data_IF_870082567006
#
_entry.id   IF_870082567006
#
_cell.length_a   1.000
_cell.length_b   1.000
_cell.length_c   1.000
_cell.angle_alpha   90.00
_cell.angle_beta   90.00
_cell.angle_gamma   90.00
#
_symmetry.space_group_name_H-M   'P 1'
#
loop_
_entity.id
_entity.type
_entity.pdbx_description
1 polymer ?
#
# COMPACT_ATOMS: atom_id res chain seq x y z
N UNK A 1 2.49 46.37 30.27
CA UNK A 1 1.29 45.74 29.20
C UNK A 1 1.47 44.18 28.73
N UNK A 2 2.28 43.06 29.08
CA UNK A 2 2.54 41.84 28.71
C UNK A 2 1.67 41.05 28.39
N UNK A 3 0.88 41.33 27.26
CA UNK A 3 -0.50 40.34 26.93
C UNK A 3 -0.71 41.06 25.74
N UNK A 4 0.72 40.46 24.47
CA UNK A 4 0.51 40.35 23.08
C UNK A 4 1.44 39.84 22.57
N UNK A 5 1.46 38.11 23.13
CA UNK A 5 2.77 37.57 22.30
C UNK A 5 2.26 36.08 22.78
N UNK A 6 1.17 35.80 22.26
CA UNK A 6 0.46 34.58 22.64
C UNK A 6 -1.00 33.99 21.54
N UNK A 7 -0.18 34.59 20.04
CA UNK A 7 -1.70 34.04 18.92
C UNK A 7 -1.09 33.97 18.14
N UNK A 8 0.24 33.05 17.80
CA UNK A 8 0.91 32.50 16.72
C UNK A 8 1.44 31.04 17.03
N UNK A 9 1.22 30.36 17.60
CA UNK A 9 0.83 28.92 17.39
C UNK A 9 -0.09 28.10 17.35
N UNK A 10 -0.39 28.63 16.14
CA UNK A 10 -1.30 27.21 15.22
C UNK A 10 -0.01 26.84 14.45
N UNK A 11 0.71 26.04 14.74
CA UNK A 11 1.49 25.41 14.01
C UNK A 11 0.52 24.30 12.83
N UNK A 12 0.30 24.33 11.89
CA UNK A 12 0.25 23.46 10.80
C UNK A 12 0.22 21.87 11.55
N UNK A 13 -0.90 21.55 11.60
CA UNK A 13 -1.39 20.17 11.46
C UNK A 13 -1.27 19.25 10.67
N UNK A 14 -0.33 19.35 9.49
CA UNK A 14 -0.80 18.50 8.19
C UNK A 14 -1.09 17.26 8.19
N UNK A 15 -2.09 16.58 8.56
CA UNK A 15 -2.52 15.07 8.27
C UNK A 15 -1.63 14.80 7.29
N UNK A 16 -0.56 13.73 7.67
CA UNK A 16 0.07 12.51 6.48
C UNK A 16 -1.02 11.65 7.09
N UNK A 17 -2.12 11.73 5.59
CA UNK A 17 -2.19 10.07 5.54
C UNK A 17 -1.38 8.94 5.69
N UNK A 18 -1.26 8.54 6.71
CA UNK A 18 -0.82 6.94 6.61
C UNK A 18 -1.16 6.00 6.24
N UNK A 19 -0.68 5.60 5.38
CA UNK A 19 -0.93 4.30 4.65
C UNK A 19 -0.10 2.96 6.08
N UNK A 20 -1.13 2.51 6.59
CA UNK A 20 -0.33 1.85 7.94
C UNK A 20 0.31 0.22 7.36
N UNK A 21 1.73 0.30 6.93
CA UNK A 21 1.73 -1.38 6.89
C UNK A 21 1.21 -2.19 8.20
N UNK A 22 0.61 -3.19 7.39
CA UNK A 22 0.74 -4.84 8.54
C UNK A 22 1.48 -5.60 8.38
N UNK A 23 1.94 -6.60 9.05
CA UNK A 23 2.55 -7.42 9.48
C UNK A 23 2.12 -8.79 10.08
N UNK A 24 2.13 -9.63 9.10
CA UNK A 24 1.59 -10.89 10.26
C UNK A 24 2.99 -12.46 9.69
N UNK A 25 3.62 -13.10 11.11
CA UNK A 25 3.93 -13.99 10.68
C UNK A 25 2.99 -15.10 10.71
N UNK A 26 3.98 -15.97 9.56
CA UNK A 26 3.52 -17.98 9.39
C UNK A 26 4.40 -18.74 9.30
N UNK A 27 4.52 -19.24 10.09
CA UNK A 27 5.67 -20.34 10.05
C UNK A 27 6.93 -19.61 10.49
N UNK A 28 8.38 -19.80 9.34
CA UNK A 28 9.27 -19.07 9.56
C UNK A 28 9.43 -17.70 8.87
N UNK A 29 7.55 -17.34 7.87
CA UNK A 29 8.03 -15.82 7.50
C UNK A 29 7.31 -15.37 7.91
N UNK A 30 7.97 -13.60 8.10
CA UNK A 30 7.37 -12.20 7.95
C UNK A 30 6.89 -12.09 6.93
N UNK A 31 5.52 -11.56 6.82
CA UNK A 31 4.58 -11.30 5.50
C UNK A 31 4.35 -9.95 5.95
N UNK A 32 4.72 -8.70 5.22
CA UNK A 32 4.64 -7.13 5.31
C UNK A 32 3.47 -6.90 4.35
N UNK A 33 2.64 -6.54 4.37
CA UNK A 33 1.41 -6.32 3.41
C UNK A 33 0.98 -4.58 3.20
N UNK A 34 0.14 -4.29 2.48
CA UNK A 34 -0.18 -2.92 2.79
C UNK A 34 -1.09 -2.41 1.54
N UNK A 35 -2.10 -1.70 1.64
CA UNK A 35 -3.12 -0.89 0.39
C UNK A 35 -3.17 0.08 0.74
N UNK A 36 -2.63 0.64 -0.69
CA UNK A 36 -2.76 2.08 -0.94
C UNK A 36 -3.16 2.78 -2.12
N UNK A 37 -3.86 3.85 -1.79
CA UNK A 37 -4.12 4.74 -3.67
C UNK A 37 -2.81 4.57 -4.31
N UNK A 38 -2.78 4.08 -5.55
CA UNK A 38 -1.69 3.92 -6.98
C UNK A 38 -1.28 5.44 -6.76
N UNK A 39 -1.82 6.91 -6.95
CA UNK A 39 -1.00 7.53 -7.00
C UNK A 39 -0.17 8.33 -6.15
N UNK A 40 -0.08 7.75 -4.74
CA UNK A 40 1.30 7.62 -4.28
C UNK A 40 2.04 7.09 -5.03
N UNK A 41 2.36 6.09 -5.38
CA UNK A 41 3.79 5.70 -6.58
C UNK A 41 4.15 6.93 -7.82
N UNK A 42 5.15 7.30 -7.58
CA UNK A 42 5.90 8.29 -8.33
C UNK A 42 5.52 7.94 -9.85
N UNK A 43 5.46 9.32 -10.38
CA UNK A 43 4.99 8.87 -11.68
C UNK A 43 6.00 7.60 -12.62
N UNK A 44 7.12 8.06 -12.34
CA UNK A 44 8.43 7.30 -13.05
C UNK A 44 8.43 5.90 -12.84
N UNK A 45 8.46 5.36 -11.20
CA UNK A 45 8.26 4.07 -10.83
C UNK A 45 7.09 3.74 -11.64
N UNK A 46 5.76 4.03 -11.49
CA UNK A 46 4.36 3.55 -12.00
C UNK A 46 4.90 3.11 -13.48
N UNK A 47 5.01 4.25 -13.93
CA UNK A 47 5.85 3.96 -15.74
C UNK A 47 6.17 2.42 -16.26
N UNK A 48 7.45 2.65 -15.26
CA UNK A 48 8.55 1.39 -15.61
C UNK A 48 7.94 0.23 -14.84
N UNK A 49 6.80 -0.16 -14.01
CA UNK A 49 6.42 -0.82 -13.32
C UNK A 49 5.12 -1.19 -14.30
N UNK A 50 4.69 -0.49 -14.95
CA UNK A 50 3.09 -0.42 -15.89
C UNK A 50 2.05 -0.58 -15.01
N UNK A 51 1.86 0.31 -13.78
CA UNK A 51 0.74 0.72 -12.75
C UNK A 51 0.24 1.65 -13.10
N UNK A 52 -1.20 1.54 -13.59
CA UNK A 52 -2.17 2.58 -13.81
C UNK A 52 -2.52 3.15 -12.73
N UNK A 53 -2.38 4.87 -12.61
CA UNK A 53 -2.39 5.48 -11.47
C UNK A 53 -3.86 6.56 -11.95
N UNK A 54 -4.97 6.20 -11.15
CA UNK A 54 -6.38 6.65 -11.26
C UNK A 54 -6.63 7.23 -9.64
N UNK A 55 -7.54 8.03 -9.58
CA UNK A 55 -8.09 8.03 -7.99
C UNK A 55 -8.87 7.32 -7.35
N UNK A 56 -9.20 6.46 -8.55
CA UNK A 56 -9.99 5.28 -8.03
C UNK A 56 -9.37 3.77 -8.12
N UNK A 57 -8.45 3.86 -7.95
CA UNK A 57 -6.82 2.70 -8.00
C UNK A 57 -6.41 2.76 -6.60
N UNK A 58 -6.57 1.15 -6.32
CA UNK A 58 -5.41 0.80 -5.35
C UNK A 58 -4.56 0.03 -5.64
N UNK A 59 -3.17 -0.10 -4.86
CA UNK A 59 -2.36 -0.89 -5.46
C UNK A 59 -2.41 -1.90 -3.75
N UNK A 60 -2.12 -2.98 -3.67
CA UNK A 60 -2.13 -4.18 -2.93
C UNK A 60 -0.51 -4.35 -2.64
N UNK A 61 0.11 -4.03 -2.36
CA UNK A 61 1.54 -4.38 -1.72
C UNK A 61 1.64 -5.93 -0.49
N UNK A 62 2.64 -6.84 -1.23
CA UNK A 62 2.96 -7.88 0.26
C UNK A 62 4.36 -8.31 -0.37
N UNK A 63 5.18 -8.39 0.91
CA UNK A 63 6.71 -8.68 0.91
C UNK A 63 6.91 -9.54 1.76
N UNK A 64 7.88 -10.93 1.47
CA UNK A 64 8.02 -11.54 2.62
C UNK A 64 9.14 -11.81 2.95
N UNK A 65 9.67 -11.71 4.21
CA UNK A 65 11.40 -12.36 4.55
C UNK A 65 10.88 -13.71 5.28
N UNK A 66 11.73 -14.37 5.34
CA UNK A 66 12.62 -15.38 6.14
C UNK A 66 14.25 -14.84 6.62
N UNK A 67 14.03 -15.46 7.75
CA UNK A 67 15.55 -15.25 8.45
C UNK A 67 16.54 -13.55 8.09
N UNK A 68 15.23 -12.80 8.17
CA UNK A 68 15.65 -11.50 7.74
C UNK A 68 16.21 -11.07 6.04
N UNK A 69 15.85 -11.84 5.38
CA UNK A 69 16.33 -12.60 3.91
C UNK A 69 14.93 -12.54 2.81
N UNK A 70 15.01 -11.73 1.89
CA UNK A 70 13.60 -11.56 0.95
C UNK A 70 12.85 -13.12 0.51
N UNK A 71 11.86 -13.47 0.92
CA UNK A 71 11.39 -14.72 0.32
C UNK A 71 10.63 -14.78 -1.00
N UNK A 72 10.93 -15.62 -2.11
CA UNK A 72 9.95 -16.16 -2.90
C UNK A 72 8.42 -16.85 -2.75
N UNK A 73 7.71 -16.13 -3.27
CA UNK A 73 6.61 -17.01 -3.17
C UNK A 73 5.76 -16.60 -4.44
N UNK A 74 4.85 -17.79 -4.58
CA UNK A 74 3.56 -17.98 -5.24
C UNK A 74 2.28 -16.96 -4.82
N UNK A 75 1.94 -15.89 -4.86
CA UNK A 75 0.80 -15.56 -4.30
C UNK A 75 -0.67 -15.37 -5.34
N UNK A 76 -1.79 -16.11 -4.49
CA UNK A 76 -3.33 -15.63 -4.71
C UNK A 76 -4.02 -14.63 -3.55
N UNK A 77 -4.44 -14.07 -4.36
CA UNK A 77 -5.61 -13.30 -2.99
C UNK A 77 -6.83 -12.40 -4.24
N UNK A 78 -7.66 -12.04 -2.90
CA UNK A 78 -8.96 -11.57 -3.50
C UNK A 78 -9.60 -10.29 -2.89
N UNK A 79 -10.23 -9.60 -3.81
CA UNK A 79 -11.07 -8.83 -3.00
C UNK A 79 -12.56 -9.54 -2.83
N UNK A 80 -12.94 -9.12 -1.78
CA UNK A 80 -14.40 -9.15 -1.55
C UNK A 80 -15.12 -7.93 -1.49
N UNK A 81 -16.00 -7.39 -2.08
CA UNK A 81 -17.16 -6.59 -1.68
C UNK A 81 -17.88 -6.31 -1.27
N UNK A 82 -19.24 -4.84 -0.60
CA UNK A 82 -20.18 -5.29 0.19
C UNK A 82 -21.52 -6.20 -0.64
N UNK A 83 -21.46 -6.48 -1.61
CA UNK A 83 -21.98 -7.16 -2.40
C UNK A 83 -21.56 -8.88 -3.03
N UNK A 84 -20.41 -9.06 -1.96
CA UNK A 84 -20.24 -10.57 -1.99
C UNK A 84 -19.67 -11.06 -3.17
N UNK A 85 -18.92 -9.51 -4.25
CA UNK A 85 -18.20 -9.90 -5.38
C UNK A 85 -17.20 -10.11 -5.06
N UNK A 86 -16.76 -11.59 -5.70
CA UNK A 86 -15.27 -11.77 -5.56
C UNK A 86 -14.26 -11.61 -6.72
N UNK A 87 -13.68 -10.28 -6.88
CA UNK A 87 -12.57 -9.87 -7.33
C UNK A 87 -10.98 -10.73 -7.39
N UNK A 88 -10.23 -10.94 -8.22
CA UNK A 88 -8.85 -11.73 -8.09
C UNK A 88 -7.95 -10.66 -8.39
N UNK A 89 -7.01 -11.48 -7.56
CA UNK A 89 -5.95 -10.55 -7.80
C UNK A 89 -4.80 -10.53 -8.59
N UNK A 90 -4.23 -9.85 -9.80
CA UNK A 90 -3.06 -10.72 -10.19
C UNK A 90 -1.95 -10.31 -9.63
N UNK A 91 -1.08 -10.19 -8.88
CA UNK A 91 0.22 -10.60 -8.42
C UNK A 91 1.11 -9.92 -10.03
N UNK A 92 1.77 -9.33 -9.64
CA UNK A 92 3.50 -9.36 -10.58
C UNK A 92 4.39 -8.87 -9.53
N UNK A 93 5.09 -9.90 -9.17
CA UNK A 93 6.88 -9.42 -8.61
C UNK A 93 7.78 -8.39 -9.68
N UNK A 94 7.76 -7.92 -8.41
CA UNK A 94 8.74 -6.38 -9.04
C UNK A 94 10.10 -6.41 -7.84
N UNK A 95 11.38 -6.94 -8.33
CA UNK A 95 12.45 -7.07 -7.27
C UNK A 95 13.39 -5.82 -7.84
N UNK A 96 13.83 -4.81 -6.38
CA UNK A 96 14.61 -3.38 -6.32
C UNK A 96 15.59 -4.28 -5.77
N UNK A 97 16.81 -3.74 -5.55
CA UNK A 97 18.24 -4.10 -4.55
C UNK A 97 17.79 -5.05 -4.23
N UNK A 98 17.74 -4.95 -2.39
CA UNK A 98 17.33 -6.20 -1.96
C UNK A 98 16.29 -6.28 -1.33
N UNK A 99 14.99 -6.54 -1.79
CA UNK A 99 13.95 -6.60 -2.10
C UNK A 99 12.84 -6.99 -3.05
N UNK A 100 11.93 -8.10 -2.61
CA UNK A 100 10.79 -8.42 -3.46
C UNK A 100 9.71 -7.90 -2.89
N UNK A 101 8.94 -7.62 -3.88
CA UNK A 101 7.22 -7.19 -3.69
C UNK A 101 6.69 -7.84 -4.89
N UNK A 102 5.35 -7.88 -4.22
CA UNK A 102 4.08 -8.55 -5.50
C UNK A 102 3.03 -7.42 -4.95
N UNK A 103 3.02 -6.71 -6.49
CA UNK A 103 1.98 -5.50 -6.36
C UNK A 103 0.72 -6.30 -7.20
N UNK A 104 -0.51 -6.04 -6.89
CA UNK A 104 -1.61 -6.27 -7.48
C UNK A 104 -2.51 -4.80 -7.43
N UNK A 105 -2.65 -4.42 -8.46
CA UNK A 105 -4.14 -3.42 -8.78
C UNK A 105 -5.58 -3.57 -8.86
N UNK A 106 -6.00 -3.00 -7.66
CA UNK A 106 -7.91 -2.70 -7.53
C UNK A 106 -8.53 -1.67 -7.87
N UNK A 107 -9.63 -1.43 -8.92
CA UNK A 107 -10.27 -0.45 -8.91
C UNK A 107 -11.23 -0.62 -7.58
N UNK A 108 -11.45 0.28 -6.85
CA UNK A 108 -12.30 0.46 -5.92
C UNK A 108 -13.56 0.91 -6.50
N UNK A 109 -14.52 0.84 -6.34
CA UNK A 109 -15.91 1.47 -6.92
C UNK A 109 -16.76 1.60 -5.73
N UNK A 110 -17.35 2.89 -6.01
CA UNK A 110 -18.50 3.32 -4.90
C UNK A 110 -19.14 2.30 -3.75
N UNK A 111 -19.70 1.28 -5.05
CA UNK A 111 -20.33 -0.10 -3.75
C UNK A 111 -18.90 -0.90 -2.87
N UNK A 112 -18.00 -0.69 -3.12
CA UNK A 112 -17.09 -1.51 -1.95
C UNK A 112 -16.70 -0.74 -0.94
N UNK A 113 -17.30 0.20 -0.40
CA UNK A 113 -17.49 1.10 0.72
C UNK A 113 -18.58 1.27 1.42
#
# INVERSE_FOLDING_TARGET
>A
MHVLLLLFSTLLAVGTDVCQAETQQHGAFDIHYTAFPSKIIPAAVAKAHQISRADNKIVVNVSLKRDNQPAVAYLKGQVINLLEQVIELDFVEVRERDAIYYLATHISLPEDI
#
